data_IF_074566257877
#
_entry.id   IF_074566257877
#
_cell.length_a   1.000
_cell.length_b   1.000
_cell.length_c   1.000
_cell.angle_alpha   90.00
_cell.angle_beta   90.00
_cell.angle_gamma   90.00
#
_symmetry.space_group_name_H-M   'P 1'
#
loop_
_entity.id
_entity.type
_entity.pdbx_description
1 polymer ?
#
# COMPACT_ATOMS: atom_id res chain seq x y z
N UNK A 1 45.12 -25.26 41.91
CA UNK A 1 45.04 -24.92 39.78
C UNK A 1 43.50 -24.88 39.97
N UNK A 2 42.95 -24.05 40.15
CA UNK A 2 41.66 -24.20 39.67
C UNK A 2 41.35 -22.28 39.22
N UNK A 3 41.82 -22.08 38.28
CA UNK A 3 41.48 -20.51 37.44
C UNK A 3 41.08 -20.39 36.00
N UNK A 4 40.99 -21.02 35.52
CA UNK A 4 41.33 -20.78 33.78
C UNK A 4 39.91 -21.30 33.10
N UNK A 5 38.44 -21.60 32.96
CA UNK A 5 37.48 -21.78 32.67
C UNK A 5 35.86 -21.11 33.20
N UNK A 6 36.68 -19.82 33.60
CA UNK A 6 35.16 -18.89 34.09
C UNK A 6 35.08 -17.48 33.12
N UNK A 7 36.84 -17.22 32.60
CA UNK A 7 36.39 -16.20 31.48
C UNK A 7 36.12 -16.64 30.39
N UNK A 8 35.61 -17.62 29.86
CA UNK A 8 35.65 -17.99 28.25
C UNK A 8 33.85 -17.34 28.06
N UNK A 9 32.71 -17.65 29.11
CA UNK A 9 31.71 -17.51 28.59
C UNK A 9 30.93 -16.48 29.07
N UNK A 10 31.77 -15.47 29.43
CA UNK A 10 31.15 -13.71 29.40
C UNK A 10 31.35 -12.80 28.43
N UNK A 11 32.49 -13.56 27.17
CA UNK A 11 31.85 -12.59 25.79
C UNK A 11 31.08 -12.57 24.89
N UNK A 12 30.38 -13.97 25.40
CA UNK A 12 29.06 -13.68 24.08
C UNK A 12 27.95 -13.19 24.23
N UNK A 13 27.61 -12.20 25.67
CA UNK A 13 26.57 -11.48 25.54
C UNK A 13 26.72 -9.98 25.23
N UNK A 14 27.69 -9.48 24.44
CA UNK A 14 27.93 -8.00 23.90
C UNK A 14 27.63 -7.72 22.18
N UNK A 15 26.87 -8.17 21.92
CA UNK A 15 26.18 -7.61 20.54
C UNK A 15 24.38 -8.01 21.07
N UNK A 16 23.84 -6.71 21.09
CA UNK A 16 22.43 -6.80 20.36
C UNK A 16 22.60 -6.58 19.30
N UNK A 17 22.15 -7.66 18.69
CA UNK A 17 21.45 -7.68 17.32
C UNK A 17 20.64 -6.86 17.23
N UNK A 18 20.75 -5.10 16.36
CA UNK A 18 20.10 -4.66 16.21
C UNK A 18 18.84 -5.17 14.74
N UNK A 19 18.01 -5.60 15.36
CA UNK A 19 16.85 -5.91 14.83
C UNK A 19 16.23 -5.12 13.86
N UNK A 20 17.28 -4.39 12.85
CA UNK A 20 16.34 -3.59 11.71
C UNK A 20 15.03 -4.59 11.48
N UNK A 21 14.68 -3.65 11.92
CA UNK A 21 13.05 -3.60 11.40
C UNK A 21 13.01 -3.19 9.82
N UNK A 22 13.18 -4.50 8.87
CA UNK A 22 13.06 -4.36 7.59
C UNK A 22 11.68 -4.00 7.51
N UNK A 23 11.20 -2.83 6.86
CA UNK A 23 9.82 -3.03 6.35
C UNK A 23 9.28 -3.72 5.33
N UNK A 24 8.59 -4.60 5.32
CA UNK A 24 7.32 -6.19 4.72
C UNK A 24 7.58 -5.07 2.87
N UNK A 25 8.49 -5.20 1.96
CA UNK A 25 7.99 -5.07 0.65
C UNK A 25 6.46 -5.49 0.24
N UNK A 26 6.26 -4.41 -0.58
CA UNK A 26 4.79 -4.92 -1.50
C UNK A 26 4.54 -6.27 -1.58
N UNK A 27 5.86 -6.92 -2.46
CA UNK A 27 5.44 -8.36 -2.66
C UNK A 27 5.46 -9.26 -1.59
N UNK A 28 6.10 -8.63 0.08
CA UNK A 28 5.80 -9.58 1.12
C UNK A 28 4.49 -9.74 1.59
N UNK A 29 3.80 -8.36 1.34
CA UNK A 29 2.42 -7.91 1.78
C UNK A 29 1.91 -8.74 1.02
N UNK A 30 1.59 -8.49 -0.28
CA UNK A 30 0.86 -9.28 -1.31
C UNK A 30 0.67 -10.83 -0.95
N UNK A 31 1.89 -11.21 -0.85
CA UNK A 31 1.76 -12.97 -0.36
C UNK A 31 1.21 -13.75 0.97
N UNK A 32 1.37 -12.21 2.02
CA UNK A 32 0.88 -12.79 3.55
C UNK A 32 -0.76 -12.13 2.90
N UNK A 33 -1.56 -11.22 2.27
CA UNK A 33 -2.36 -11.24 1.89
C UNK A 33 -3.23 -12.68 1.42
N UNK A 34 -2.48 -13.02 0.38
CA UNK A 34 -2.98 -14.25 -0.63
C UNK A 34 -3.01 -15.40 0.48
N UNK A 35 -2.53 -15.40 1.28
CA UNK A 35 -2.72 -16.67 2.54
C UNK A 35 -3.77 -16.32 3.20
N UNK A 36 -4.13 -15.04 3.57
CA UNK A 36 -5.15 -14.43 4.58
C UNK A 36 -6.28 -13.98 4.28
N UNK A 37 -6.90 -14.31 2.47
CA UNK A 37 -7.65 -13.65 1.90
C UNK A 37 -8.80 -13.69 2.52
N UNK A 38 -9.20 -14.90 3.49
CA UNK A 38 -10.67 -15.13 4.13
C UNK A 38 -11.03 -13.99 5.11
N UNK A 39 -9.61 -13.59 6.05
CA UNK A 39 -9.79 -12.44 6.63
C UNK A 39 -10.14 -11.05 6.30
N UNK A 40 -9.64 -10.87 4.87
CA UNK A 40 -10.05 -9.38 4.50
C UNK A 40 -11.21 -9.44 3.68
N UNK A 41 -11.71 -10.99 3.65
CA UNK A 41 -13.18 -10.86 2.51
C UNK A 41 -14.15 -10.31 3.91
N UNK A 42 -14.34 -10.04 4.59
CA UNK A 42 -15.32 -9.32 5.89
C UNK A 42 -14.67 -8.27 6.19
N UNK A 43 -13.57 -7.88 6.34
CA UNK A 43 -13.01 -6.45 6.12
C UNK A 43 -11.81 -5.79 5.57
N UNK A 44 -11.18 -4.75 5.23
CA UNK A 44 -9.81 -4.63 4.97
C UNK A 44 -9.39 -2.70 5.96
N UNK A 45 -8.52 -2.70 5.59
CA UNK A 45 -7.91 -1.39 6.42
C UNK A 45 -8.61 -0.50 5.75
N UNK A 46 -8.54 -0.61 4.53
CA UNK A 46 -9.18 0.91 3.52
C UNK A 46 -11.23 0.46 4.26
N UNK A 47 -11.39 -0.03 4.58
CA UNK A 47 -13.19 -0.13 4.99
C UNK A 47 -12.88 0.49 6.45
N UNK A 48 -11.96 0.31 7.08
CA UNK A 48 -11.77 0.91 8.19
C UNK A 48 -11.40 2.53 8.25
N UNK A 49 -10.22 2.90 7.02
CA UNK A 49 -10.17 3.98 6.62
C UNK A 49 -11.57 5.08 6.31
N UNK A 50 -12.65 4.22 5.50
CA UNK A 50 -13.58 4.84 4.79
C UNK A 50 -14.49 5.40 6.18
N UNK A 51 -14.43 3.88 6.91
CA UNK A 51 -15.48 4.50 7.95
C UNK A 51 -14.61 5.05 9.27
N UNK A 52 -13.69 5.85 9.51
CA UNK A 52 -12.46 6.51 10.48
C UNK A 52 -12.28 6.09 11.42
N UNK A 53 -12.23 4.28 11.51
CA UNK A 53 -11.84 3.62 12.68
C UNK A 53 -10.24 3.99 12.52
N UNK A 54 -9.55 3.99 11.14
CA UNK A 54 -8.06 4.12 11.54
C UNK A 54 -8.10 5.88 10.95
N UNK A 55 -7.06 6.14 11.31
CA UNK A 55 -6.86 7.75 10.38
C UNK A 55 -5.70 6.95 9.50
N UNK A 56 -6.70 8.24 8.57
CA UNK A 56 -5.25 8.55 7.35
C UNK A 56 -5.15 9.72 6.83
N UNK A 57 -4.34 10.55 6.20
CA UNK A 57 -3.96 11.48 5.82
C UNK A 57 -4.76 11.81 4.55
N UNK A 58 -5.76 12.08 4.82
CA UNK A 58 -7.19 12.27 3.52
C UNK A 58 -6.47 13.23 2.59
N UNK A 59 -6.53 12.91 1.52
CA UNK A 59 -6.83 14.41 0.32
C UNK A 59 -7.58 14.84 -0.38
N UNK A 60 -8.59 13.80 -0.48
CA UNK A 60 -9.63 14.17 -1.51
C UNK A 60 -11.01 13.20 -0.89
N UNK A 61 -12.27 13.83 -0.48
CA UNK A 61 -13.50 12.67 -0.30
C UNK A 61 -14.40 13.34 -1.21
N UNK A 62 -15.59 12.35 -1.62
CA UNK A 62 -16.21 12.48 -2.27
C UNK A 62 -17.46 11.69 -1.53
N UNK A 63 -18.75 11.19 -2.18
CA UNK A 63 -19.77 9.88 -1.92
C UNK A 63 -19.31 8.89 -1.99
N UNK A 64 -18.29 9.08 -3.60
CA UNK A 64 -18.17 7.16 -4.16
C UNK A 64 -16.28 7.13 -4.22
N UNK A 65 -15.66 8.34 -3.78
CA UNK A 65 -14.39 8.26 -3.56
C UNK A 65 -13.31 9.13 -2.22
N UNK A 66 -12.43 7.81 -2.41
CA UNK A 66 -11.77 8.75 -1.19
C UNK A 66 -10.22 8.45 -1.72
N UNK A 67 -9.19 9.60 -1.43
CA UNK A 67 -7.58 9.93 -1.83
C UNK A 67 -6.63 9.94 -0.66
N UNK A 68 -5.54 9.44 -0.74
CA UNK A 68 -5.18 9.58 0.78
C UNK A 68 -4.08 9.01 0.80
N UNK A 69 -2.92 9.47 1.20
CA UNK A 69 -1.36 9.31 1.34
C UNK A 69 -1.26 8.15 1.58
N UNK A 70 -0.17 7.19 1.01
CA UNK A 70 0.15 5.81 1.27
C UNK A 70 1.10 5.81 2.97
N UNK A 71 1.06 5.16 3.22
CA UNK A 71 1.88 4.89 4.36
C UNK A 71 2.90 4.60 4.24
N UNK A 72 3.24 4.26 3.21
CA UNK A 72 4.90 3.37 2.83
C UNK A 72 5.61 3.86 1.27
N UNK A 73 5.58 5.12 0.58
CA UNK A 73 5.53 6.24 -0.62
C UNK A 73 6.84 4.98 -0.95
N UNK A 74 6.48 5.33 -2.34
CA UNK A 74 7.75 4.87 -3.41
C UNK A 74 8.16 5.36 -4.02
N UNK A 75 7.55 6.91 -3.88
CA UNK A 75 8.27 7.94 -4.85
C UNK A 75 8.11 9.69 -3.75
N UNK A 76 8.75 10.51 -4.16
CA UNK A 76 8.14 12.12 -3.30
C UNK A 76 6.67 11.85 -3.10
N UNK A 77 5.83 11.73 -4.05
CA UNK A 77 4.59 11.74 -3.75
C UNK A 77 4.10 9.93 -4.39
N UNK A 78 3.09 9.88 -3.41
CA UNK A 78 2.38 8.39 -3.46
C UNK A 78 1.43 8.47 -2.61
N UNK A 79 0.28 8.37 -3.40
CA UNK A 79 -0.86 8.47 -2.74
C UNK A 79 -2.25 6.95 -3.50
N UNK A 80 -3.00 6.70 -2.10
CA UNK A 80 -3.90 6.19 -3.50
C UNK A 80 -5.26 6.63 -3.82
N UNK A 81 -6.22 5.50 -4.19
CA UNK A 81 -8.08 6.49 -4.85
C UNK A 81 -8.45 4.67 -4.85
N UNK A 82 -9.24 5.02 -3.92
CA UNK A 82 -10.26 4.18 -3.57
C UNK A 82 -11.82 4.13 -3.52
N UNK A 83 -12.74 3.28 -4.46
CA UNK A 83 -13.63 3.30 -4.35
C UNK A 83 -14.69 3.40 -2.70
N UNK A 84 -15.78 3.99 -2.25
CA UNK A 84 -15.91 3.61 -0.93
C UNK A 84 -16.76 2.38 -0.95
N UNK A 85 -17.16 2.31 -1.91
CA UNK A 85 -18.16 0.45 -2.64
C UNK A 85 -16.61 -0.23 -2.75
N UNK A 86 -16.93 -1.25 -1.55
CA UNK A 86 -15.97 -2.29 -2.14
C UNK A 86 -16.39 -3.18 -3.04
N UNK A 87 -14.98 -2.98 -4.00
CA UNK A 87 -14.52 -4.28 -5.13
C UNK A 87 -13.19 -4.57 -4.48
N UNK A 88 -13.17 -5.74 -4.48
CA UNK A 88 -11.73 -6.49 -4.19
C UNK A 88 -10.76 -6.72 -4.86
N UNK A 89 -10.55 -6.78 -6.22
CA UNK A 89 -9.59 -6.83 -7.34
C UNK A 89 -10.73 -5.98 -8.67
N UNK A 90 -9.88 -6.07 -9.32
CA UNK A 90 -9.84 -5.54 -10.62
C UNK A 90 -10.81 -6.25 -11.64
N UNK A 91 -10.61 -7.67 -11.70
CA UNK A 91 -10.76 -9.22 -12.39
C UNK A 91 -12.32 -8.59 -11.56
N UNK A 92 -12.59 -8.76 -10.90
CA UNK A 92 -14.04 -8.76 -10.24
C UNK A 92 -15.11 -7.94 -10.61
N UNK A 93 -14.42 -6.81 -10.95
CA UNK A 93 -15.07 -5.76 -11.63
C UNK A 93 -16.01 -6.37 -12.77
N UNK A 94 -17.63 -5.77 -12.42
CA UNK A 94 -18.29 -5.73 -13.54
C UNK A 94 -18.66 -4.42 -14.88
N UNK A 95 -19.54 -4.52 -16.21
CA UNK A 95 -19.82 -3.87 -16.28
C UNK A 95 -20.27 -2.08 -15.83
N UNK A 96 -21.31 -2.79 -14.84
CA UNK A 96 -21.67 -1.94 -13.89
C UNK A 96 -20.40 -0.96 -13.18
N UNK A 97 -19.44 -1.34 -13.06
CA UNK A 97 -18.36 -0.98 -12.18
C UNK A 97 -18.00 -0.05 -13.05
N UNK A 98 -18.30 0.30 -14.40
CA UNK A 98 -17.05 0.97 -15.24
C UNK A 98 -16.92 2.77 -15.06
N UNK A 99 -17.98 3.07 -14.77
CA UNK A 99 -18.37 4.66 -14.33
C UNK A 99 -17.75 4.74 -13.35
N UNK A 100 -17.67 3.91 -12.29
CA UNK A 100 -17.10 4.06 -11.08
C UNK A 100 -16.15 4.26 -10.96
N UNK A 101 -15.06 2.98 -11.58
CA UNK A 101 -13.96 2.76 -11.85
C UNK A 101 -13.14 4.26 -12.96
N UNK A 102 -14.02 4.97 -13.79
CA UNK A 102 -13.74 5.92 -14.84
C UNK A 102 -13.50 7.09 -13.44
N UNK A 103 -14.42 7.19 -12.90
CA UNK A 103 -14.39 8.47 -11.91
C UNK A 103 -12.85 7.92 -11.19
N UNK A 104 -12.79 6.80 -10.08
CA UNK A 104 -11.49 6.96 -9.85
C UNK A 104 -10.06 7.41 -10.71
N UNK A 105 -10.08 7.02 -11.61
CA UNK A 105 -9.50 7.33 -12.75
C UNK A 105 -9.16 9.15 -12.44
N UNK A 106 -9.99 9.48 -13.05
CA UNK A 106 -10.51 11.34 -13.38
C UNK A 106 -9.60 12.00 -11.39
N UNK A 107 -10.89 11.24 -10.77
CA UNK A 107 -9.83 11.72 -8.88
C UNK A 107 -8.18 11.40 -8.77
N UNK A 108 -7.97 10.54 -9.81
CA UNK A 108 -6.34 10.39 -9.40
C UNK A 108 -5.69 11.36 -10.26
N UNK A 109 -6.49 11.66 -11.26
CA UNK A 109 -5.35 13.30 -12.15
C UNK A 109 -5.83 14.14 -11.80
N UNK A 110 -7.20 14.82 -10.91
CA UNK A 110 -7.02 15.44 -10.14
C UNK A 110 -6.64 15.61 -9.16
N UNK A 111 -6.21 14.87 -7.91
CA UNK A 111 -5.80 14.73 -6.84
C UNK A 111 -4.32 15.34 -7.29
N UNK A 112 -3.66 14.56 -8.48
CA UNK A 112 -1.99 14.58 -8.91
C UNK A 112 -2.17 16.07 -9.36
N UNK A 113 -3.01 16.90 -10.10
CA UNK A 113 -2.74 18.05 -10.28
C UNK A 113 -2.90 18.84 -9.12
N UNK A 114 -3.55 18.81 -8.12
CA UNK A 114 -3.80 19.26 -6.67
C UNK A 114 -2.40 19.17 -6.09
N UNK A 115 -1.81 18.40 -5.97
CA UNK A 115 -0.24 17.80 -5.23
C UNK A 115 0.79 18.25 -6.54
N UNK A 116 0.03 19.32 -7.24
CA UNK A 116 1.71 19.82 -8.11
C UNK A 116 2.58 18.62 -9.07
N UNK A 117 1.99 17.58 -9.19
CA UNK A 117 2.58 16.18 -10.55
C UNK A 117 2.45 16.89 -11.60
N UNK A 118 3.26 18.29 -12.43
CA UNK A 118 2.43 19.01 -14.00
C UNK A 118 4.10 18.13 -14.27
N UNK A 119 4.68 17.21 -14.29
CA UNK A 119 5.88 17.21 -14.85
C UNK A 119 5.43 15.66 -15.77
N UNK A 120 4.26 14.92 -14.36
CA UNK A 120 3.31 13.65 -14.96
C UNK A 120 3.75 13.02 -14.00
N UNK A 121 2.98 11.45 -13.83
CA UNK A 121 2.88 10.93 -12.79
C UNK A 121 2.75 8.93 -13.18
N UNK A 122 2.85 8.28 -12.85
CA UNK A 122 2.29 6.72 -13.08
C UNK A 122 0.79 6.53 -12.29
N UNK A 123 -0.04 5.74 -12.93
CA UNK A 123 -1.26 5.08 -12.13
C UNK A 123 -1.28 3.38 -12.29
N UNK A 124 -0.90 3.00 -11.32
CA UNK A 124 -0.30 1.60 -10.91
C UNK A 124 -1.96 1.04 -10.23
N UNK A 125 -2.66 -0.18 -10.89
CA UNK A 125 -3.54 -1.26 -10.23
C UNK A 125 -3.09 -2.33 -10.63
N UNK A 126 -2.35 -2.85 -9.38
CA UNK A 126 -2.06 -4.20 -8.76
C UNK A 126 -3.61 -5.12 -8.72
N UNK A 127 -3.50 -6.66 -9.40
CA UNK A 127 -4.33 -7.44 -9.45
C UNK A 127 -3.66 -8.80 -9.02
N UNK A 128 -4.66 -9.20 -7.95
CA UNK A 128 -3.83 -10.42 -7.33
C UNK A 128 -2.57 -10.48 -6.66
N UNK A 129 -2.41 -11.50 -6.50
CA UNK A 129 -0.79 -12.18 -5.91
C UNK A 129 0.36 -11.76 -6.87
N UNK A 130 0.39 -12.20 -7.91
CA UNK A 130 1.55 -11.80 -9.12
C UNK A 130 1.24 -10.53 -9.42
N UNK A 131 0.14 -9.44 -9.29
CA UNK A 131 0.62 -8.39 -9.26
C UNK A 131 0.82 -7.38 -7.95
N UNK A 132 1.31 -8.12 -7.19
CA UNK A 132 1.59 -7.50 -5.82
C UNK A 132 0.07 -6.97 -4.85
N UNK A 133 -1.04 -7.23 -5.19
CA UNK A 133 -1.84 -6.91 -4.39
C UNK A 133 -2.19 -7.15 -3.12
N UNK A 134 -1.84 -6.16 -2.46
CA UNK A 134 -1.47 -6.46 -0.83
C UNK A 134 -3.05 -6.09 -0.08
N UNK A 135 -3.89 -5.71 -0.42
CA UNK A 135 -5.32 -5.48 0.14
C UNK A 135 -6.35 -5.43 -0.89
N UNK A 136 -7.44 -6.18 -0.76
CA UNK A 136 -8.52 -6.70 -0.90
C UNK A 136 -9.73 -5.83 -1.35
N UNK A 137 -9.11 -4.51 -1.47
CA UNK A 137 -10.27 -3.57 -2.01
C UNK A 137 -9.51 -3.03 -3.04
N UNK A 138 -9.93 -2.70 -4.37
CA UNK A 138 -9.75 -1.53 -5.87
C UNK A 138 -8.77 -0.69 -4.92
N UNK A 139 -8.03 -0.31 -5.78
CA UNK A 139 -6.79 1.15 -5.38
C UNK A 139 -6.20 1.29 -6.51
N UNK A 140 -5.89 2.32 -6.87
CA UNK A 140 -5.52 3.20 -7.83
C UNK A 140 -4.06 3.43 -6.80
N UNK A 141 -2.79 3.34 -7.07
CA UNK A 141 -1.73 4.27 -6.60
C UNK A 141 -1.14 4.81 -7.32
N UNK A 142 -0.77 6.35 -7.17
CA UNK A 142 -0.83 7.27 -8.20
C UNK A 142 1.22 7.90 -7.42
N UNK A 143 1.73 7.38 -8.36
CA UNK A 143 3.19 7.96 -8.33
C UNK A 143 3.97 9.12 -8.97
N UNK A 144 4.30 10.00 -8.15
CA UNK A 144 4.97 11.06 -9.26
C UNK A 144 5.82 12.05 -8.22
N UNK A 145 6.72 12.84 -8.83
CA UNK A 145 7.53 13.99 -8.07
C UNK A 145 9.05 13.31 -8.19
N UNK A 146 9.22 12.63 -9.32
CA UNK A 146 10.65 12.10 -10.07
C UNK A 146 10.29 11.19 -11.19
N UNK A 147 11.44 11.12 -12.08
CA UNK A 147 11.31 10.50 -12.93
C UNK A 147 11.67 8.95 -12.62
N UNK A 148 10.33 8.22 -13.48
CA UNK A 148 9.83 6.54 -13.07
C UNK A 148 10.82 6.16 -14.22
N UNK A 149 11.26 4.80 -13.88
CA UNK A 149 11.72 4.24 -14.89
C UNK A 149 10.88 3.28 -15.90
N UNK A 150 11.39 2.67 -16.75
CA UNK A 150 10.70 1.90 -18.01
C UNK A 150 11.31 0.48 -18.04
N UNK A 151 11.09 -0.46 -18.19
CA UNK A 151 9.76 -1.31 -17.77
C UNK A 151 9.24 -0.59 -16.36
N UNK A 152 7.88 -0.84 -15.87
CA UNK A 152 7.39 -0.66 -14.49
C UNK A 152 7.57 -1.42 -13.46
N UNK A 153 8.45 -2.80 -13.71
CA UNK A 153 8.99 -3.57 -12.78
C UNK A 153 9.77 -4.15 -13.21
#
# INVERSE_FOLDING_TARGET
MASSLIRTVLLAYRNPMRFVKRSMSEVDKANLAAINKDVQANDTIFGKIIRKEIPAKIIYEDDEALAFHDVSPQAPTHFLVIPKRRIDMLENAGDSDAALIGKLMVTAAKVAKQLGLSDGYRVVVNNGKDGAQSVFHLHLHVLGGRQLQWPPG
#
